data_IF_971375464006
#
_entry.id   IF_971375464006
#
_cell.length_a   1.000
_cell.length_b   1.000
_cell.length_c   1.000
_cell.angle_alpha   90.00
_cell.angle_beta   90.00
_cell.angle_gamma   90.00
#
_symmetry.space_group_name_H-M   'P 1'
#
loop_
_entity.id
_entity.type
_entity.pdbx_description
1 polymer ?
#
# COMPACT_ATOMS: atom_id res chain seq x y z
N UNK A 1 14.11 20.21 -18.64
CA UNK A 1 13.99 20.32 -17.77
C UNK A 1 13.82 18.84 -17.02
N UNK A 2 14.90 18.26 -15.73
CA UNK A 2 14.32 17.35 -14.87
C UNK A 2 12.99 16.94 -14.09
N UNK A 3 12.51 16.27 -14.20
CA UNK A 3 11.38 15.76 -13.32
C UNK A 3 11.75 15.70 -12.28
N UNK A 4 10.36 15.54 -11.12
CA UNK A 4 10.71 15.71 -9.90
C UNK A 4 10.74 14.10 -9.09
N UNK A 5 10.32 13.38 -9.89
CA UNK A 5 11.04 11.78 -10.11
C UNK A 5 12.66 11.90 -10.04
N UNK A 6 12.73 12.54 -11.16
CA UNK A 6 14.60 12.49 -11.41
C UNK A 6 15.76 12.64 -9.90
N UNK A 7 14.88 13.73 -9.37
CA UNK A 7 15.71 13.96 -7.76
C UNK A 7 15.38 12.94 -6.88
N UNK A 8 14.56 11.87 -6.88
CA UNK A 8 14.87 11.23 -5.98
C UNK A 8 15.94 9.98 -6.05
N UNK A 9 16.35 9.42 -4.87
CA UNK A 9 17.07 8.10 -4.66
C UNK A 9 16.53 7.23 -5.01
N UNK A 10 17.88 6.15 -5.76
CA UNK A 10 17.21 4.43 -6.38
C UNK A 10 16.87 3.84 -4.75
N UNK A 11 15.49 2.73 -4.17
CA UNK A 11 15.94 2.31 -2.74
C UNK A 11 16.93 0.97 -2.72
N UNK A 12 17.28 1.03 -1.60
CA UNK A 12 18.66 0.22 -1.35
C UNK A 12 18.18 -1.06 -1.74
N UNK A 13 16.84 -1.88 -1.44
CA UNK A 13 16.43 -2.92 -1.33
C UNK A 13 17.12 -3.76 -2.94
N UNK A 14 17.02 -3.13 -3.91
CA UNK A 14 17.17 -3.40 -5.02
C UNK A 14 18.30 -3.65 -5.65
N UNK A 15 19.38 -3.23 -4.51
CA UNK A 15 20.63 -2.80 -4.24
C UNK A 15 21.24 -4.22 -3.91
N UNK A 16 20.45 -4.18 -2.23
CA UNK A 16 21.03 -5.77 -1.92
C UNK A 16 20.26 -6.75 -2.55
N UNK A 17 19.77 -7.11 -3.16
CA UNK A 17 18.52 -7.99 -4.19
C UNK A 17 20.14 -8.49 -5.23
N UNK A 18 20.79 -7.38 -5.65
CA UNK A 18 21.89 -7.72 -7.02
C UNK A 18 23.39 -8.44 -6.33
N UNK A 19 23.25 -8.28 -5.22
CA UNK A 19 24.40 -9.40 -4.34
C UNK A 19 23.48 -11.01 -4.46
N UNK A 20 23.13 -10.98 -4.98
CA UNK A 20 22.31 -12.19 -5.44
C UNK A 20 22.49 -12.81 -6.17
N UNK A 21 23.26 -12.30 -7.10
CA UNK A 21 23.26 -12.31 -8.91
C UNK A 21 24.33 -13.55 -8.68
N UNK A 22 24.35 -14.67 -9.27
CA UNK A 22 25.38 -15.78 -9.88
C UNK A 22 25.70 -16.62 -8.12
N UNK A 23 24.98 -16.71 -7.53
CA UNK A 23 24.88 -17.09 -5.75
C UNK A 23 24.13 -18.34 -5.74
N UNK A 24 24.66 -19.41 -5.21
CA UNK A 24 23.80 -20.60 -5.30
C UNK A 24 24.06 -21.12 -3.21
N UNK A 25 22.57 -21.42 -3.75
CA UNK A 25 22.23 -21.50 -2.06
C UNK A 25 21.85 -22.74 -1.41
N UNK A 26 22.23 -23.39 -2.60
CA UNK A 26 21.73 -24.96 -2.44
C UNK A 26 22.12 -26.19 -1.13
N UNK A 27 23.46 -25.47 -0.93
CA UNK A 27 24.10 -25.93 0.53
C UNK A 27 23.51 -25.23 1.61
N UNK A 28 23.55 -24.03 1.52
CA UNK A 28 23.26 -23.10 2.51
C UNK A 28 22.25 -22.19 1.84
N UNK A 29 20.90 -22.60 2.33
CA UNK A 29 20.07 -21.97 2.71
C UNK A 29 19.92 -19.69 2.53
N UNK A 30 19.63 -19.13 1.87
CA UNK A 30 19.47 -17.78 1.97
C UNK A 30 18.67 -17.74 2.88
N UNK A 31 18.79 -16.24 4.04
CA UNK A 31 18.35 -15.77 4.95
C UNK A 31 18.13 -14.26 4.48
N UNK A 32 17.05 -14.31 3.68
CA UNK A 32 16.62 -12.76 2.91
C UNK A 32 15.41 -11.85 4.52
N UNK A 33 16.23 -10.92 4.92
CA UNK A 33 15.80 -10.14 5.75
C UNK A 33 16.13 -8.61 5.00
N UNK A 34 16.00 -8.81 3.64
CA UNK A 34 16.37 -7.20 2.97
C UNK A 34 14.40 -6.78 2.99
N UNK A 35 13.98 -7.66 2.76
CA UNK A 35 12.30 -7.39 2.61
C UNK A 35 11.05 -7.60 3.38
N UNK A 36 10.62 -6.49 3.35
CA UNK A 36 9.67 -6.86 4.04
C UNK A 36 7.92 -7.29 4.09
N UNK A 37 7.91 -7.17 2.51
CA UNK A 37 6.52 -8.00 2.49
C UNK A 37 6.08 -9.30 2.86
N UNK A 38 5.02 -9.42 3.10
CA UNK A 38 4.43 -10.61 4.14
C UNK A 38 4.86 -11.84 2.45
N UNK A 39 5.04 -13.01 3.18
CA UNK A 39 5.68 -14.15 1.72
C UNK A 39 4.85 -15.06 2.00
N UNK A 40 3.61 -15.00 2.91
CA UNK A 40 2.63 -16.01 2.67
C UNK A 40 1.79 -15.76 2.27
N UNK A 41 1.12 -16.65 1.75
CA UNK A 41 -0.32 -15.96 0.54
C UNK A 41 -1.69 -16.10 1.12
N UNK A 42 -2.45 -14.98 0.60
CA UNK A 42 -3.68 -14.90 0.84
C UNK A 42 -4.50 -15.51 1.87
N UNK A 43 -5.01 -15.50 2.87
CA UNK A 43 -5.54 -16.20 3.72
C UNK A 43 -6.92 -17.10 2.53
N UNK A 44 -6.87 -18.57 3.11
CA UNK A 44 -7.70 -19.42 1.89
C UNK A 44 -9.44 -18.32 1.84
N UNK A 45 -9.96 -18.08 2.87
CA UNK A 45 -11.58 -17.22 2.62
C UNK A 45 -11.39 -16.41 2.23
N UNK A 46 -9.78 -15.10 1.61
CA UNK A 46 -10.31 -14.09 0.69
C UNK A 46 -9.94 -15.00 -0.31
N UNK A 47 -9.12 -15.70 -0.59
CA UNK A 47 -9.27 -16.31 -2.13
C UNK A 47 -10.40 -17.06 -2.67
N UNK A 48 -11.13 -17.26 -1.93
CA UNK A 48 -12.19 -18.22 -2.33
C UNK A 48 -13.57 -17.38 -2.40
N UNK A 49 -13.20 -15.78 -1.54
CA UNK A 49 -14.35 -15.00 -2.55
C UNK A 49 -13.88 -14.00 -3.37
N UNK A 50 -12.70 -13.52 -3.69
CA UNK A 50 -12.07 -13.27 -4.70
C UNK A 50 -12.29 -14.06 -6.22
N UNK A 51 -12.13 -15.22 -6.04
CA UNK A 51 -12.80 -16.41 -6.99
C UNK A 51 -14.18 -16.11 -7.08
N UNK A 52 -15.22 -16.09 -6.68
CA UNK A 52 -16.58 -15.59 -6.25
C UNK A 52 -16.81 -14.51 -7.31
N UNK A 53 -16.28 -13.08 -6.38
CA UNK A 53 -16.44 -11.91 -7.62
C UNK A 53 -16.23 -11.88 -8.29
N UNK A 54 -15.21 -12.38 -8.64
CA UNK A 54 -14.32 -12.42 -10.63
C UNK A 54 -15.51 -12.74 -11.74
N UNK A 55 -16.30 -13.25 -11.09
CA UNK A 55 -17.68 -13.86 -11.69
C UNK A 55 -18.77 -13.40 -11.62
N UNK A 56 -18.79 -12.14 -11.33
CA UNK A 56 -20.05 -10.86 -11.04
C UNK A 56 -19.97 -9.89 -12.30
N UNK A 57 -20.83 -10.03 -13.11
CA UNK A 57 -20.63 -8.54 -14.13
C UNK A 57 -20.46 -7.36 -13.62
N UNK A 58 -21.07 -7.21 -12.46
CA UNK A 58 -20.96 -5.49 -12.10
C UNK A 58 -19.58 -5.63 -12.01
N UNK A 59 -18.50 -6.35 -11.24
CA UNK A 59 -17.17 -6.58 -10.58
C UNK A 59 -15.89 -5.38 -11.35
N UNK A 60 -16.17 -5.73 -12.73
CA UNK A 60 -15.15 -4.69 -13.69
C UNK A 60 -15.65 -3.11 -14.18
N UNK A 61 -16.75 -2.89 -13.66
CA UNK A 61 -16.93 -1.55 -14.09
C UNK A 61 -16.64 -0.90 -12.96
N UNK A 62 -16.25 0.36 -13.57
CA UNK A 62 -16.01 1.69 -12.79
C UNK A 62 -17.16 2.47 -10.76
N UNK A 63 -16.27 2.05 -10.14
CA UNK A 63 -17.13 2.49 -9.05
C UNK A 63 -16.93 3.63 -8.53
N UNK A 64 -17.66 3.95 -7.63
CA UNK A 64 -17.68 5.72 -7.39
C UNK A 64 -16.39 5.92 -7.25
N UNK A 65 -15.83 7.47 -7.24
CA UNK A 65 -14.62 7.77 -7.22
C UNK A 65 -14.20 7.68 -5.95
N UNK A 66 -14.73 7.78 -4.89
CA UNK A 66 -14.23 7.75 -3.29
C UNK A 66 -14.04 6.17 -2.74
N UNK A 67 -14.69 4.91 -3.59
CA UNK A 67 -14.63 3.46 -3.22
C UNK A 67 -16.20 3.35 -3.34
N UNK A 68 -16.30 1.98 -3.14
CA UNK A 68 -17.39 1.81 -2.37
C UNK A 68 -18.59 2.03 -1.28
N UNK A 69 -19.45 2.57 -1.17
CA UNK A 69 -20.48 2.65 0.30
C UNK A 69 -20.13 1.65 1.41
N UNK A 70 -20.57 0.61 1.04
CA UNK A 70 -20.31 -0.84 1.82
C UNK A 70 -18.67 -1.05 2.66
N UNK A 71 -17.30 -0.70 1.43
CA UNK A 71 -16.48 -0.90 2.35
C UNK A 71 -15.97 0.35 2.91
N UNK A 72 -16.17 1.86 2.35
CA UNK A 72 -16.27 2.98 3.06
C UNK A 72 -16.72 2.71 4.49
N UNK A 73 -17.60 2.35 5.07
CA UNK A 73 -18.62 1.87 6.19
C UNK A 73 -17.89 1.00 6.76
N UNK A 74 -17.19 -0.57 6.43
CA UNK A 74 -16.47 -0.95 7.21
C UNK A 74 -15.38 -0.51 7.50
N UNK A 75 -14.61 0.14 7.06
CA UNK A 75 -13.38 0.36 7.50
C UNK A 75 -13.62 1.08 8.54
N UNK A 76 -14.66 2.66 8.48
CA UNK A 76 -14.82 3.51 9.11
C UNK A 76 -15.07 2.56 10.47
N UNK A 77 -15.91 1.85 10.70
CA UNK A 77 -16.32 0.86 11.38
C UNK A 77 -15.26 0.31 12.31
N UNK A 78 -14.18 -0.31 11.38
CA UNK A 78 -13.65 -1.17 11.92
C UNK A 78 -11.78 -0.23 12.48
N UNK A 79 -11.63 0.86 12.40
CA UNK A 79 -10.81 1.85 13.03
C UNK A 79 -11.40 2.52 13.55
N UNK A 80 -12.50 2.83 13.94
CA UNK A 80 -13.08 3.48 14.94
C UNK A 80 -13.04 2.55 16.28
N UNK A 81 -13.19 1.18 16.14
CA UNK A 81 -13.23 0.36 17.19
C UNK A 81 -11.80 0.10 17.62
N UNK A 82 -10.82 -0.16 16.91
CA UNK A 82 -9.47 -0.49 16.92
C UNK A 82 -8.93 0.43 17.09
N UNK A 83 -9.15 1.95 17.26
CA UNK A 83 -8.31 3.54 18.03
C UNK A 83 -9.40 3.91 19.03
N UNK A 84 -10.13 3.32 18.93
CA UNK A 84 -11.18 3.88 19.96
C UNK A 84 -11.62 5.72 19.55
N UNK A 85 -11.68 5.77 18.72
CA UNK A 85 -11.97 7.06 17.74
C UNK A 85 -13.60 6.99 16.50
N UNK A 86 -13.76 8.56 16.73
CA UNK A 86 -15.04 8.10 15.83
C UNK A 86 -14.58 8.86 13.88
N UNK A 87 -14.99 7.74 13.24
CA UNK A 87 -14.61 7.95 11.66
C UNK A 87 -15.78 7.53 10.98
N UNK A 88 -16.39 8.70 10.31
CA UNK A 88 -17.66 8.57 9.54
C UNK A 88 -17.17 8.12 8.56
N UNK A 89 -18.36 7.08 7.67
CA UNK A 89 -18.25 6.86 6.45
C UNK A 89 -17.57 7.83 4.88
N UNK A 90 -18.22 8.98 5.50
CA UNK A 90 -17.90 9.94 4.46
C UNK A 90 -16.54 10.38 4.74
N UNK A 91 -16.05 10.32 5.54
CA UNK A 91 -14.38 10.66 5.88
C UNK A 91 -13.35 9.54 5.20
N UNK A 92 -13.72 8.28 5.22
CA UNK A 92 -12.88 7.39 4.26
C UNK A 92 -13.07 7.97 2.99
N UNK A 93 -12.23 7.35 2.34
CA UNK A 93 -11.64 7.34 0.89
C UNK A 93 -11.06 6.10 0.62
N UNK A 94 -11.16 4.95 -0.59
CA UNK A 94 -10.27 3.92 -0.71
C UNK A 94 -9.05 4.29 -1.83
N UNK A 95 -8.16 3.74 -1.55
CA UNK A 95 -7.39 3.74 -2.84
C UNK A 95 -6.46 2.48 -2.59
N UNK A 96 -5.69 2.46 -3.90
CA UNK A 96 -4.56 1.24 -4.66
C UNK A 96 -3.52 1.23 -3.54
N UNK A 97 -3.50 1.24 -2.11
CA UNK A 97 -3.02 1.08 -0.97
C UNK A 97 -2.39 2.62 -0.99
N UNK A 98 -1.35 2.02 0.44
CA UNK A 98 -1.28 3.31 1.24
C UNK A 98 0.07 4.15 0.39
N UNK A 99 0.50 3.35 -0.51
CA UNK A 99 1.60 5.08 -0.99
C UNK A 99 0.36 5.56 -1.90
N UNK A 100 -0.58 5.44 -2.82
CA UNK A 100 -1.17 6.03 -3.12
C UNK A 100 -2.25 6.89 -1.90
N UNK A 101 -2.11 6.74 -0.80
CA UNK A 101 -3.04 7.57 0.30
C UNK A 101 -2.44 8.32 0.31
N UNK A 102 -1.09 7.91 0.69
CA UNK A 102 0.05 8.86 1.33
C UNK A 102 0.78 10.21 -0.26
N UNK A 103 0.21 9.75 -0.97
CA UNK A 103 0.29 10.71 -2.16
C UNK A 103 -0.81 11.75 -2.74
N UNK A 104 -1.80 11.31 -2.11
CA UNK A 104 -3.13 11.86 -2.61
C UNK A 104 -2.93 12.80 -0.97
N UNK A 105 -3.06 12.67 -0.05
CA UNK A 105 -2.63 13.65 1.34
C UNK A 105 -1.75 14.65 0.74
N UNK A 106 -0.16 14.12 0.19
CA UNK A 106 0.64 15.23 0.58
C UNK A 106 0.46 16.58 -0.44
N UNK A 107 -0.41 15.65 -1.85
CA UNK A 107 -0.77 16.89 -2.78
C UNK A 107 -1.79 17.60 -2.52
N UNK A 108 -2.49 17.08 -2.00
CA UNK A 108 -3.87 17.88 -1.13
C UNK A 108 -3.02 18.80 0.03
N UNK A 109 -2.52 18.95 0.77
CA UNK A 109 -1.71 19.29 2.05
C UNK A 109 -0.77 20.45 1.57
N UNK A 110 0.27 20.23 0.75
CA UNK A 110 1.17 21.12 0.53
C UNK A 110 1.53 21.36 -1.11
N UNK A 111 2.09 22.57 -1.12
CA UNK A 111 2.47 23.36 -2.64
C UNK A 111 3.71 23.79 -2.44
N UNK A 112 4.04 24.11 -3.52
CA UNK A 112 5.85 24.18 -3.60
C UNK A 112 6.29 24.73 -2.52
N UNK A 113 7.17 24.63 -2.07
CA UNK A 113 8.11 24.94 -0.62
C UNK A 113 7.75 25.38 0.85
N UNK A 114 6.40 24.37 0.50
CA UNK A 114 5.87 24.00 2.09
C UNK A 114 6.84 22.83 2.92
N UNK A 115 6.79 22.79 3.97
CA UNK A 115 8.10 21.70 4.63
C UNK A 115 7.02 20.78 5.44
N UNK A 116 7.61 19.33 5.54
CA UNK A 116 7.21 17.83 6.57
C UNK A 116 8.00 17.54 7.10
N UNK A 117 7.51 17.97 8.23
CA UNK A 117 8.52 17.41 9.04
C UNK A 117 8.24 15.89 9.05
N UNK A 118 9.51 15.03 8.93
CA UNK A 118 9.91 13.69 8.86
C UNK A 118 10.58 12.96 10.18
N UNK A 119 10.10 12.72 11.35
CA UNK A 119 11.37 11.54 12.39
C UNK A 119 11.91 10.95 11.44
N UNK A 120 13.25 10.48 11.94
CA UNK A 120 14.17 9.76 11.41
C UNK A 120 14.17 8.58 12.45
N UNK A 121 14.43 7.23 12.18
CA UNK A 121 14.77 6.96 10.71
C UNK A 121 12.80 7.07 9.87
N UNK A 122 12.69 6.73 8.94
CA UNK A 122 11.32 6.98 8.12
C UNK A 122 11.50 5.98 6.98
N UNK A 123 10.37 5.85 6.73
CA UNK A 123 10.41 4.91 5.26
C UNK A 123 10.20 5.23 4.51
#
# INVERSE_FOLDING_TARGET
MTSRTAKTFAPPVMEAYSWLIDKNFSDIPLINVSQAAPVDPPPAPMLSHMAAVIQDDDTHFYGPVLGMPALRSEVSKQWSTAYAGTILPAQVGITSGCNQAFSAAIAMLCDENDEVLLPVPFY
#
